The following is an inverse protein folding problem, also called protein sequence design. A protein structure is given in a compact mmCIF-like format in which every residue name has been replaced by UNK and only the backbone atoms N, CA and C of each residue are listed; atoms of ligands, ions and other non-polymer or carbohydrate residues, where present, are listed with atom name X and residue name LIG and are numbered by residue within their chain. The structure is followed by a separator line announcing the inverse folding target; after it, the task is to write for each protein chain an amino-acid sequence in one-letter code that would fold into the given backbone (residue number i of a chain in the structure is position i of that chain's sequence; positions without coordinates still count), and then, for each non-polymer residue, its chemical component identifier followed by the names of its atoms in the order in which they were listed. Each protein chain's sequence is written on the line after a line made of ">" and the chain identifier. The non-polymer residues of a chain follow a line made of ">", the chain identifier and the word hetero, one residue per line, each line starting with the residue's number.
data_IF_332064564403
#
_entry.id   IF_332064564403
#
_cell.length_a   1.000
_cell.length_b   1.000
_cell.length_c   1.000
_cell.angle_alpha   90.00
_cell.angle_beta   90.00
_cell.angle_gamma   90.00
#
_symmetry.space_group_name_H-M   'P 1'
#
loop_
_entity.id
_entity.type
_entity.pdbx_description
1 polymer ?
#
# COMPACT_ATOMS: atom_id res chain seq x y z
N UNK A 1 8.69 -16.57 9.70
CA UNK A 1 9.51 -15.50 10.18
C UNK A 1 9.80 -14.21 9.35
N UNK A 2 10.33 -14.91 8.59
CA UNK A 2 11.01 -14.24 7.22
C UNK A 2 9.48 -14.54 5.60
N UNK A 3 9.15 -13.93 4.88
CA UNK A 3 9.01 -14.01 3.50
C UNK A 3 9.39 -13.27 2.59
N UNK A 4 9.28 -14.29 1.37
CA UNK A 4 9.89 -13.44 0.05
C UNK A 4 8.81 -12.90 -0.55
N UNK A 5 8.78 -11.87 -0.80
CA UNK A 5 8.09 -10.92 -1.83
C UNK A 5 8.84 -10.38 -3.27
N UNK A 6 7.78 -10.79 -4.12
CA UNK A 6 7.62 -10.77 -5.55
C UNK A 6 6.58 -9.67 -5.79
N UNK A 7 7.51 -8.94 -6.80
CA UNK A 7 6.52 -7.73 -7.21
C UNK A 7 5.14 -7.97 -7.81
N UNK A 8 3.99 -7.49 -7.92
CA UNK A 8 2.85 -8.12 -8.55
C UNK A 8 3.28 -7.94 -10.13
N UNK A 9 2.14 -9.38 -10.31
CA UNK A 9 2.72 -9.82 -12.03
C UNK A 9 3.82 -10.13 -12.50
N UNK A 10 4.69 -10.38 -11.67
CA UNK A 10 5.97 -10.98 -12.08
C UNK A 10 6.09 -12.60 -11.72
N UNK A 11 6.98 -13.50 -12.04
CA UNK A 11 7.07 -15.07 -11.37
C UNK A 11 7.77 -14.78 -10.36
N UNK A 12 7.66 -16.05 -9.30
CA UNK A 12 8.34 -16.31 -8.83
C UNK A 12 10.26 -16.49 -8.61
N UNK A 13 10.60 -16.75 -9.84
CA UNK A 13 11.66 -16.29 -10.11
C UNK A 13 12.57 -14.92 -10.30
N UNK A 14 11.74 -13.89 -10.53
CA UNK A 14 12.67 -12.71 -10.57
C UNK A 14 13.36 -12.06 -9.52
N UNK A 15 14.40 -11.34 -10.10
CA UNK A 15 15.71 -11.15 -9.32
C UNK A 15 15.24 -9.63 -8.51
N UNK A 16 14.04 -9.14 -8.76
CA UNK A 16 13.56 -7.81 -7.94
C UNK A 16 12.54 -8.52 -6.71
N UNK A 17 12.86 -9.84 -6.15
CA UNK A 17 11.99 -10.42 -5.11
C UNK A 17 12.93 -9.55 -3.88
N UNK A 18 12.28 -9.54 -3.15
CA UNK A 18 12.72 -8.62 -1.34
C UNK A 18 12.09 -9.87 -0.62
N UNK A 19 13.12 -9.75 0.37
CA UNK A 19 13.15 -10.82 2.16
C UNK A 19 12.16 -9.95 2.86
N UNK A 20 11.18 -9.96 3.64
CA UNK A 20 10.98 -9.38 4.86
C UNK A 20 10.05 -9.81 6.20
N UNK A 21 10.40 -9.15 7.04
CA UNK A 21 9.99 -9.96 8.00
C UNK A 21 8.13 -9.93 8.16
N UNK A 22 7.87 -11.15 8.27
CA UNK A 22 6.53 -11.55 8.34
C UNK A 22 5.71 -10.86 9.57
N UNK A 23 6.46 -10.75 10.66
CA UNK A 23 5.94 -11.08 12.20
C UNK A 23 5.73 -9.64 12.56
N UNK A 24 4.30 -8.78 12.80
CA UNK A 24 4.20 -7.91 13.18
C UNK A 24 4.86 -7.09 14.76
N UNK A 25 5.46 -8.09 15.24
CA UNK A 25 5.93 -8.19 16.66
C UNK A 25 6.85 -7.46 16.29
N UNK A 26 8.22 -8.55 15.74
CA UNK A 26 9.48 -8.80 15.70
C UNK A 26 9.58 -7.68 14.68
N UNK A 27 8.82 -6.86 13.58
CA UNK A 27 9.14 -5.31 12.50
C UNK A 27 9.05 -4.56 13.89
N UNK A 28 8.24 -4.92 14.86
CA UNK A 28 8.04 -3.55 16.12
C UNK A 28 9.42 -3.66 16.69
N UNK A 29 9.40 -5.04 17.39
CA UNK A 29 10.51 -5.16 18.17
C UNK A 29 11.99 -4.70 17.63
N UNK A 30 11.88 -5.26 15.90
CA UNK A 30 13.39 -4.67 15.63
C UNK A 30 13.85 -3.14 14.95
N UNK A 31 12.65 -2.61 14.59
CA UNK A 31 12.42 -1.18 14.70
C UNK A 31 13.18 0.23 15.52
N UNK A 32 12.15 -0.56 17.07
CA UNK A 32 12.37 0.23 17.71
C UNK A 32 13.07 -0.26 19.24
N UNK A 33 12.71 -1.17 20.04
CA UNK A 33 13.22 -2.06 20.82
C UNK A 33 15.04 -2.24 20.91
N UNK A 34 14.68 -3.01 19.36
CA UNK A 34 16.17 -3.70 19.26
C UNK A 34 17.03 -2.54 19.11
N UNK A 35 17.00 -2.05 17.88
CA UNK A 35 18.29 -0.06 17.30
C UNK A 35 18.41 0.54 18.59
N UNK A 36 17.49 1.11 19.29
CA UNK A 36 17.64 2.20 20.05
C UNK A 36 17.38 1.67 21.60
N UNK A 37 17.36 0.10 22.00
CA UNK A 37 17.69 -0.29 23.59
C UNK A 37 18.18 0.61 24.69
N UNK A 38 19.65 0.64 24.04
CA UNK A 38 20.66 1.36 24.93
C UNK A 38 19.99 2.95 25.46
N UNK A 39 19.20 3.68 24.14
CA UNK A 39 18.70 4.98 23.89
C UNK A 39 17.44 5.00 25.14
N UNK A 40 16.30 4.37 24.30
CA UNK A 40 15.20 3.53 25.27
C UNK A 40 15.44 3.70 26.50
N UNK A 41 16.54 2.93 26.83
CA UNK A 41 16.64 2.36 28.69
C UNK A 41 17.22 3.32 29.60
N UNK A 42 18.08 4.37 28.03
CA UNK A 42 18.33 5.99 29.44
C UNK A 42 17.02 7.21 29.37
N UNK A 43 16.11 7.08 28.61
CA UNK A 43 14.99 7.74 28.28
C UNK A 43 14.15 7.52 29.02
N UNK A 44 13.43 6.43 29.46
CA UNK A 44 12.61 5.76 30.47
C UNK A 44 11.29 5.33 29.50
N UNK A 45 10.87 4.61 30.20
CA UNK A 45 9.80 3.95 29.09
C UNK A 45 8.39 4.42 28.59
N UNK A 46 8.47 5.79 29.49
CA UNK A 46 7.06 6.06 29.03
C UNK A 46 7.12 7.32 28.03
N UNK A 47 8.51 7.89 27.92
CA UNK A 47 8.82 8.85 27.32
C UNK A 47 9.63 8.29 26.14
N UNK A 48 10.14 7.07 25.84
CA UNK A 48 10.47 5.92 25.00
C UNK A 48 8.97 5.87 24.31
N UNK A 49 8.01 5.22 24.65
CA UNK A 49 6.53 4.84 24.22
C UNK A 49 6.07 5.99 24.07
N UNK A 50 6.30 7.38 24.24
CA UNK A 50 5.58 8.62 23.39
C UNK A 50 6.51 8.97 22.24
N UNK A 51 7.53 8.85 21.72
CA UNK A 51 8.21 8.77 20.79
C UNK A 51 8.29 7.79 19.82
N UNK A 52 8.00 6.43 20.24
CA UNK A 52 7.34 5.78 19.14
C UNK A 52 5.83 5.77 19.09
N UNK A 53 5.35 6.07 19.81
CA UNK A 53 3.68 6.79 19.50
C UNK A 53 3.67 7.71 18.03
N UNK A 54 4.82 8.86 18.16
CA UNK A 54 4.55 9.56 17.18
C UNK A 54 5.03 8.69 15.88
N UNK A 55 6.15 8.13 15.77
CA UNK A 55 6.53 7.28 14.06
C UNK A 55 5.38 6.17 14.24
N UNK A 56 4.42 6.02 14.69
CA UNK A 56 3.72 4.58 14.85
C UNK A 56 3.09 4.11 13.56
N UNK A 57 2.60 5.47 12.71
CA UNK A 57 2.34 5.32 11.48
C UNK A 57 2.90 5.24 10.30
N UNK A 58 4.10 5.35 10.46
CA UNK A 58 5.43 4.70 9.70
C UNK A 58 5.55 2.93 9.93
N UNK A 59 5.27 2.33 11.07
CA UNK A 59 5.20 1.27 11.02
C UNK A 59 4.07 0.27 10.41
N UNK A 60 2.85 1.15 11.00
CA UNK A 60 1.57 0.75 10.20
C UNK A 60 1.40 0.89 8.92
N UNK A 61 1.67 1.56 7.84
CA UNK A 61 1.83 1.59 6.81
C UNK A 61 1.88 0.53 6.29
N UNK A 62 2.65 -0.35 6.37
CA UNK A 62 3.02 -1.86 5.95
C UNK A 62 2.18 -2.60 5.50
N UNK A 63 1.73 -2.40 7.24
CA UNK A 63 0.10 -3.21 7.52
C UNK A 63 -0.61 -3.27 7.35
N UNK A 64 -1.25 -1.60 7.15
CA UNK A 64 -1.93 -1.37 6.26
C UNK A 64 -2.62 -1.79 5.18
N UNK A 65 -1.12 -1.46 4.25
CA UNK A 65 -1.03 -2.39 2.88
C UNK A 65 -1.90 -3.40 2.97
N UNK A 66 -1.61 -4.80 3.62
CA UNK A 66 -1.44 -5.40 4.02
C UNK A 66 -3.05 -6.37 4.02
N UNK A 67 -3.83 -4.97 5.00
CA UNK A 67 -5.34 -5.16 5.63
C UNK A 67 -6.34 -4.68 4.16
N UNK A 68 -5.26 -3.71 3.12
CA UNK A 68 -6.20 -3.07 2.13
C UNK A 68 -6.22 -4.48 0.70
N UNK A 69 -4.95 -5.10 0.72
CA UNK A 69 -5.06 -6.13 0.00
C UNK A 69 -6.13 -7.77 0.22
N UNK A 70 -6.09 -7.62 1.58
CA UNK A 70 -7.44 -8.49 2.32
C UNK A 70 -8.42 -7.82 1.97
N UNK A 71 -8.93 -6.67 2.15
CA UNK A 71 -10.32 -6.52 1.17
C UNK A 71 -10.32 -6.82 -0.22
N UNK A 72 -9.49 -6.20 -1.04
CA UNK A 72 -9.72 -6.54 -2.45
C UNK A 72 -9.80 -7.71 -2.78
N UNK A 73 -9.08 -8.96 -1.55
CA UNK A 73 -9.67 -10.63 -1.75
C UNK A 73 -11.08 -10.65 -1.60
N UNK A 74 -11.38 -9.91 -0.20
CA UNK A 74 -12.59 -10.44 0.03
C UNK A 74 -13.97 -9.50 -0.94
N UNK A 75 -13.76 -8.58 -1.54
CA UNK A 75 -14.18 -8.15 -2.28
C UNK A 75 -14.26 -9.06 -4.00
N UNK A 76 -13.49 -9.46 -4.17
CA UNK A 76 -12.91 -10.52 -5.28
C UNK A 76 -13.86 -12.19 -5.27
N UNK A 77 -13.96 -12.08 -4.02
CA UNK A 77 -14.50 -13.47 -3.31
C UNK A 77 -16.46 -13.36 -3.89
N UNK A 78 -16.39 -12.06 -3.47
CA UNK A 78 -17.72 -11.47 -3.33
C UNK A 78 -18.86 -11.22 -4.80
N UNK A 79 -17.45 -11.62 -5.78
CA UNK A 79 -17.97 -10.84 -7.22
C UNK A 79 -18.08 -9.43 -7.26
N UNK A 80 -17.62 -8.38 -6.93
CA UNK A 80 -17.83 -6.74 -6.46
C UNK A 80 -16.83 -6.20 -6.84
N UNK A 81 -15.57 -6.98 -7.17
CA UNK A 81 -14.75 -6.00 -7.82
C UNK A 81 -14.98 -6.20 -9.47
N UNK A 82 -14.32 -4.90 -10.05
CA UNK A 82 -14.66 -5.05 -11.86
C UNK A 82 -14.20 -6.61 -12.49
N UNK A 83 -13.14 -6.97 -11.77
CA UNK A 83 -12.50 -8.54 -12.19
C UNK A 83 -12.32 -9.29 -11.08
N UNK A 84 -11.93 -10.59 -11.57
CA UNK A 84 -11.12 -11.32 -10.72
C UNK A 84 -9.93 -11.10 -10.61
N UNK A 85 -9.07 -10.84 -9.88
CA UNK A 85 -7.16 -10.75 -10.10
C UNK A 85 -6.73 -12.45 -10.43
N UNK A 86 -5.53 -12.09 -11.11
CA UNK A 86 -5.14 -13.24 -11.15
C UNK A 86 -3.65 -12.99 -10.60
N UNK A 87 -3.48 -12.01 -10.54
CA UNK A 87 -2.30 -11.85 -9.16
C UNK A 87 -2.43 -10.43 -8.46
N UNK A 88 -2.35 -9.73 -7.06
CA UNK A 88 -2.50 -9.24 -6.10
C UNK A 88 -1.02 -9.20 -4.92
N UNK A 89 -1.19 -8.06 -5.23
CA UNK A 89 0.18 -7.76 -3.77
C UNK A 89 0.94 -6.17 -4.63
N UNK A 90 1.62 -6.02 -3.48
CA UNK A 90 3.08 -4.59 -3.46
C UNK A 90 3.34 -4.62 -5.00
N UNK A 91 3.76 -3.73 -5.45
CA UNK A 91 4.73 -3.95 -7.08
C UNK A 91 5.49 -3.11 -6.79
N UNK A 92 7.21 -3.04 -7.41
CA UNK A 92 7.92 -1.97 -7.21
C UNK A 92 8.59 -2.42 -8.63
N UNK A 93 9.29 -1.44 -9.62
CA UNK A 93 10.47 -1.61 -10.32
C UNK A 93 10.35 -0.09 -11.09
N UNK A 94 11.50 -0.12 -12.29
CA UNK A 94 11.11 1.03 -13.22
C UNK A 94 9.99 1.06 -13.71
N UNK A 95 9.49 2.84 -13.19
CA UNK A 95 8.60 3.28 -14.36
C UNK A 95 9.59 4.44 -15.43
N UNK A 96 9.12 4.29 -16.63
CA UNK A 96 9.90 4.61 -17.68
C UNK A 96 9.32 6.28 -17.96
N UNK A 97 7.96 6.36 -17.14
CA UNK A 97 7.94 8.33 -17.33
C UNK A 97 8.40 8.66 -16.51
N UNK A 98 8.86 8.70 -15.42
CA UNK A 98 9.74 9.32 -14.22
C UNK A 98 11.01 8.70 -14.27
N UNK A 99 11.44 7.72 -15.43
CA UNK A 99 12.87 7.14 -15.18
C UNK A 99 13.87 7.53 -14.23
N UNK A 100 12.94 6.68 -13.00
CA UNK A 100 13.54 6.22 -11.75
C UNK A 100 12.65 4.67 -11.13
N UNK A 101 12.99 4.16 -10.19
CA UNK A 101 11.98 3.21 -9.43
C UNK A 101 10.53 4.01 -9.11
N UNK A 102 9.50 2.73 -8.89
CA UNK A 102 8.34 3.31 -8.24
C UNK A 102 7.40 2.24 -8.16
N UNK A 103 6.98 2.50 -6.84
CA UNK A 103 5.54 1.72 -6.46
C UNK A 103 4.32 1.48 -6.28
N UNK A 104 3.67 0.33 -5.84
CA UNK A 104 2.03 0.29 -5.82
C UNK A 104 1.80 0.16 -4.68
N UNK A 105 1.07 0.29 -3.87
CA UNK A 105 0.91 -0.79 -2.42
C UNK A 105 0.11 -1.83 -2.78
N UNK A 106 -0.64 -1.76 -3.64
CA UNK A 106 -1.66 -2.80 -3.89
C UNK A 106 -1.81 -2.91 -4.88
N UNK A 107 -1.51 -3.76 -6.30
CA UNK A 107 -1.73 -3.67 -7.78
C UNK A 107 -2.28 -5.05 -7.97
N UNK A 108 -3.48 -4.90 -8.82
CA UNK A 108 -3.97 -6.35 -8.63
C UNK A 108 -4.17 -6.71 -10.25
N UNK A 109 -3.84 -7.56 -10.77
CA UNK A 109 -3.78 -7.85 -12.22
C UNK A 109 -4.69 -8.57 -12.48
N UNK A 110 -5.22 -9.05 -13.92
CA UNK A 110 -6.59 -9.79 -14.45
C UNK A 110 -5.81 -10.79 -14.94
N UNK A 111 -6.19 -11.76 -15.16
CA UNK A 111 -5.52 -13.02 -16.35
C UNK A 111 -4.88 -12.80 -17.53
N UNK A 112 -5.33 -11.57 -18.50
CA UNK A 112 -4.75 -11.46 -19.53
C UNK A 112 -3.72 -10.15 -19.29
N UNK A 113 -3.90 -9.75 -18.77
CA UNK A 113 -2.52 -8.50 -18.47
C UNK A 113 -3.25 -7.10 -19.11
N UNK A 114 -4.61 -7.01 -19.28
CA UNK A 114 -4.94 -5.63 -19.87
C UNK A 114 -6.17 -5.09 -18.90
N UNK A 115 -6.54 -5.77 -17.80
CA UNK A 115 -7.37 -5.12 -16.37
C UNK A 115 -6.21 -4.40 -15.07
N UNK A 116 -6.31 -3.57 -14.43
CA UNK A 116 -5.71 -3.95 -13.36
C UNK A 116 -6.21 -2.51 -12.22
N UNK A 117 -6.28 -2.74 -11.04
CA UNK A 117 -6.72 -1.98 -10.26
C UNK A 117 -5.21 -1.78 -9.64
N UNK A 118 -5.03 -0.07 -9.54
CA UNK A 118 -4.14 0.29 -8.71
C UNK A 118 -4.79 0.94 -7.25
N UNK A 119 -4.09 0.87 -6.07
CA UNK A 119 -4.45 0.78 -5.04
C UNK A 119 -3.26 1.69 -4.55
N UNK A 120 -3.70 2.82 -2.82
CA UNK A 120 -2.82 3.59 -2.67
C UNK A 120 -3.14 3.42 -1.11
N UNK A 121 -2.68 3.42 -0.12
CA UNK A 121 -2.99 3.16 1.14
C UNK A 121 -2.29 3.89 2.33
N UNK A 122 -2.90 4.90 2.70
CA UNK A 122 -2.61 6.23 3.84
C UNK A 122 -2.92 5.82 5.31
N UNK A 123 -2.28 5.10 6.13
CA UNK A 123 -2.36 5.01 7.46
C UNK A 123 -1.83 6.42 8.18
N UNK A 124 -2.14 7.56 8.09
CA UNK A 124 -1.97 8.84 8.59
C UNK A 124 -3.16 9.32 9.99
N UNK A 125 -2.32 10.50 10.21
CA UNK A 125 -3.26 11.20 10.90
C UNK A 125 -4.03 12.25 10.66
N UNK A 126 -3.31 12.43 9.22
CA UNK A 126 -4.47 14.01 8.00
C UNK A 126 -4.61 13.38 7.05
N UNK A 127 -5.48 13.85 6.38
CA UNK A 127 -6.47 13.64 5.18
C UNK A 127 -5.24 13.30 4.03
N UNK A 128 -5.32 12.52 3.09
CA UNK A 128 -4.56 11.99 2.17
C UNK A 128 -4.86 13.04 1.10
N UNK A 129 -3.50 13.83 1.09
CA UNK A 129 -2.75 15.00 0.20
C UNK A 129 -2.98 14.62 -1.06
N UNK A 130 -3.08 15.63 -2.34
CA UNK A 130 -3.61 15.71 -3.50
C UNK A 130 -2.67 14.81 -4.24
N UNK A 131 -0.83 14.92 -3.73
CA UNK A 131 0.04 14.74 -4.54
C UNK A 131 0.04 12.45 -4.33
N UNK A 132 -0.37 12.38 -3.31
CA UNK A 132 -0.56 10.66 -3.60
C UNK A 132 -1.42 10.26 -4.38
N UNK A 133 -2.67 11.19 -5.08
CA UNK A 133 -3.49 10.88 -6.00
C UNK A 133 -2.52 10.64 -7.63
N UNK A 134 -1.79 12.24 -7.58
CA UNK A 134 -1.02 12.24 -8.94
C UNK A 134 0.32 11.42 -8.57
N UNK A 135 0.31 10.68 -7.85
CA UNK A 135 1.97 9.52 -7.70
C UNK A 135 1.28 8.07 -7.99
N UNK A 136 -0.14 7.48 -7.59
CA UNK A 136 -0.90 6.50 -8.15
C UNK A 136 -1.09 6.62 -9.72
N UNK A 137 -1.79 7.80 -10.59
CA UNK A 137 -2.06 7.87 -11.59
C UNK A 137 -0.48 7.77 -12.41
N UNK A 138 0.74 8.43 -11.84
CA UNK A 138 2.39 8.04 -12.74
C UNK A 138 2.46 6.66 -12.49
N UNK A 139 2.60 6.15 -11.61
CA UNK A 139 2.82 4.75 -11.38
C UNK A 139 1.93 4.12 -12.50
N UNK A 140 0.65 4.49 -12.63
CA UNK A 140 0.00 3.54 -13.91
C UNK A 140 0.64 3.30 -15.03
N UNK A 141 1.23 4.45 -15.49
CA UNK A 141 1.92 5.07 -16.48
C UNK A 141 3.36 3.50 -16.98
N UNK A 142 4.16 3.08 -15.96
CA UNK A 142 4.64 1.76 -15.71
C UNK A 142 4.07 0.29 -15.98
N UNK A 143 3.10 0.86 -16.86
CA UNK A 143 2.09 -0.42 -17.48
C UNK A 143 1.85 -0.14 -18.60
N UNK A 144 2.25 0.27 -19.50
CA UNK A 144 1.43 0.39 -21.11
C UNK A 144 0.68 -0.75 -21.45
N UNK A 145 0.69 -1.53 -20.99
CA UNK A 145 -0.18 -3.18 -21.84
C UNK A 145 -1.58 -3.09 -21.34
N UNK A 146 -1.66 -2.46 -19.74
CA UNK A 146 -3.28 -2.28 -19.04
C UNK A 146 -3.83 -0.89 -20.19
N UNK A 147 -5.79 -1.84 -20.28
CA UNK A 147 -6.35 -1.01 -21.03
C UNK A 147 -7.18 -0.51 -20.17
N UNK A 148 -7.73 -0.65 -19.10
CA UNK A 148 -8.57 -0.83 -18.37
C UNK A 148 -7.74 -1.18 -17.09
N UNK A 149 -7.87 0.69 -16.51
CA UNK A 149 -7.58 1.03 -15.24
C UNK A 149 -8.23 1.41 -13.88
N UNK A 150 -8.48 0.71 -13.10
CA UNK A 150 -9.47 0.74 -11.86
C UNK A 150 -8.81 1.56 -10.83
N UNK A 151 -8.64 3.08 -10.40
CA UNK A 151 -8.16 3.81 -9.18
C UNK A 151 -8.57 3.74 -7.95
N UNK A 152 -7.99 3.01 -6.52
CA UNK A 152 -8.65 2.79 -5.64
C UNK A 152 -7.63 3.69 -4.31
N UNK A 153 -8.58 4.36 -4.03
CA UNK A 153 -7.58 4.83 -2.15
C UNK A 153 -8.25 4.63 -1.44
N UNK A 154 -7.51 4.33 -0.30
CA UNK A 154 -8.11 3.90 1.06
C UNK A 154 -7.35 5.06 1.69
N UNK A 155 -8.04 5.78 2.56
CA UNK A 155 -6.69 6.75 3.86
C UNK A 155 -7.89 6.40 5.05
N UNK A 156 -6.84 6.26 6.03
CA UNK A 156 -7.41 6.04 7.88
C UNK A 156 -8.11 7.53 7.84
N UNK A 157 -7.78 8.91 7.44
CA UNK A 157 -7.99 10.23 7.82
C UNK A 157 -9.00 10.84 6.89
N UNK A 158 -9.76 10.19 5.91
CA UNK A 158 -10.20 10.93 4.87
C UNK A 158 -8.98 11.59 3.76
N UNK A 159 -9.78 12.36 3.13
CA UNK A 159 -9.45 13.02 1.66
C UNK A 159 -9.62 14.43 1.60
N UNK A 160 -8.37 14.93 1.08
CA UNK A 160 -8.24 16.23 0.87
C UNK A 160 -9.41 16.60 -0.35
N UNK A 161 -9.97 17.42 -0.22
CA UNK A 161 -11.19 18.13 -1.29
C UNK A 161 -10.15 18.12 -3.01
N UNK A 162 -8.90 18.66 -3.11
CA UNK A 162 -8.94 18.35 -4.81
C UNK A 162 -8.55 16.60 -4.92
N UNK A 163 -8.34 15.97 -3.91
CA UNK A 163 -8.56 14.39 -4.12
C UNK A 163 -9.76 13.78 -4.22
N UNK A 164 -10.90 14.37 -3.51
CA UNK A 164 -12.44 13.80 -3.76
C UNK A 164 -12.73 14.53 -5.23
N UNK A 165 -12.50 15.68 -5.67
CA UNK A 165 -12.88 16.16 -7.01
C UNK A 165 -12.23 15.71 -7.72
N UNK A 166 -11.30 14.96 -7.93
CA UNK A 166 -9.99 14.26 -8.86
C UNK A 166 -10.78 13.03 -8.71
N UNK A 167 -11.11 12.68 -7.85
CA UNK A 167 -11.43 11.14 -7.81
C UNK A 167 -13.60 11.27 -8.23
N UNK A 168 -13.92 12.05 -8.36
CA UNK A 168 -15.19 11.92 -9.21
C UNK A 168 -15.01 12.21 -10.66
N UNK A 169 -13.84 13.08 -11.30
CA UNK A 169 -13.92 13.23 -12.41
C UNK A 169 -13.33 11.77 -12.91
N UNK A 170 -12.72 11.25 -12.78
CA UNK A 170 -11.92 9.99 -13.17
C UNK A 170 -12.51 9.10 -13.12
N UNK A 171 -14.12 8.97 -12.11
CA UNK A 171 -14.49 8.13 -11.53
C UNK A 171 -13.55 6.77 -10.02
N UNK A 172 -12.92 7.09 -9.62
CA UNK A 172 -11.25 6.61 -8.61
C UNK A 172 -12.24 6.52 -7.18
N UNK A 173 -12.18 5.33 -6.74
CA UNK A 173 -12.79 4.23 -5.62
C UNK A 173 -11.93 4.87 -4.44
N UNK A 174 -12.80 5.57 -3.51
CA UNK A 174 -12.51 6.58 -2.25
C UNK A 174 -13.43 5.44 -0.95
N UNK A 175 -11.76 4.87 -0.19
CA UNK A 175 -12.32 4.24 0.66
C UNK A 175 -12.17 4.37 2.12
N UNK A 176 -12.98 4.35 3.26
CA UNK A 176 -12.43 4.93 4.75
C UNK A 176 -12.13 3.33 5.05
N UNK A 177 -11.37 3.38 6.67
CA UNK A 177 -11.30 2.59 7.58
C UNK A 177 -12.79 1.43 7.44
N UNK A 178 -13.77 2.24 8.39
CA UNK A 178 -15.01 1.73 8.20
C UNK A 178 -15.38 0.94 6.82
N UNK A 179 -15.07 1.43 5.64
CA UNK A 179 -15.48 0.54 4.25
C UNK A 179 -14.77 -0.96 4.25
N UNK A 180 -13.83 -1.19 4.86
CA UNK A 180 -12.85 -2.21 4.38
C UNK A 180 -13.55 -3.31 5.63
N UNK A 181 -14.28 -3.25 6.60
CA UNK A 181 -14.92 -4.08 7.41
C UNK A 181 -16.08 -4.46 7.21
N UNK A 182 -17.00 -3.80 5.97
CA UNK A 182 -18.16 -4.63 5.57
C UNK A 182 -18.54 -5.28 4.64
#
# INVERSE_FOLDING_TARGET
>A
MIEKRVPSGENNRSKKSIYVIKDNFLRFWFRYAFTNNAYYAMLGAKEAAEEIMNDISNLMGDVFEGVCKEYLIHQAKKRKLPFIPFSIGKWWGNNPSIKAQDDVDVLAIDRSGKKAIFMECKFTSSPMPYEEYIDLVTATKAFPNIKEIHLYFVSKSGYSEPVKRQAEIDGAVLLTIDDLFK
#
